data_IF_583357126762
#
_entry.id   IF_583357126762
#
_cell.length_a   1.000
_cell.length_b   1.000
_cell.length_c   1.000
_cell.angle_alpha   90.00
_cell.angle_beta   90.00
_cell.angle_gamma   90.00
#
_symmetry.space_group_name_H-M   'P 1'
#
loop_
_entity.id
_entity.type
_entity.pdbx_description
1 polymer ?
#
# COMPACT_ATOMS: atom_id res chain seq x y z
N UNK A 1 17.62 40.63 -19.58
CA UNK A 1 16.88 40.84 -18.34
C UNK A 1 15.71 41.33 -18.54
N UNK A 2 15.34 41.93 -19.45
CA UNK A 2 13.94 42.96 -19.62
C UNK A 2 12.50 41.62 -19.88
N UNK A 3 13.44 40.58 -20.79
CA UNK A 3 12.22 39.27 -20.86
C UNK A 3 11.61 38.51 -20.27
N UNK A 4 12.58 38.31 -18.67
CA UNK A 4 12.65 37.22 -18.07
C UNK A 4 11.61 37.57 -17.32
N UNK A 5 11.60 38.86 -17.00
CA UNK A 5 10.75 39.75 -16.21
C UNK A 5 9.08 39.46 -16.46
N UNK A 6 9.18 40.11 -17.98
CA UNK A 6 7.93 39.67 -18.83
C UNK A 6 7.40 38.22 -18.72
N UNK A 7 8.20 36.70 -18.87
CA UNK A 7 7.95 36.07 -18.89
C UNK A 7 7.11 35.09 -17.58
N UNK A 8 7.85 35.75 -16.24
CA UNK A 8 7.25 35.50 -14.80
C UNK A 8 6.29 36.61 -14.81
N UNK A 9 6.00 37.17 -15.17
CA UNK A 9 4.69 38.18 -14.83
C UNK A 9 3.46 37.72 -15.81
N UNK A 10 3.83 37.31 -16.85
CA UNK A 10 2.62 36.53 -17.77
C UNK A 10 2.50 34.98 -16.75
N UNK A 11 3.26 34.44 -16.60
CA UNK A 11 2.94 32.49 -15.78
C UNK A 11 2.43 32.80 -14.21
N UNK A 12 2.78 34.33 -13.81
CA UNK A 12 1.89 34.47 -12.20
C UNK A 12 0.68 34.83 -12.64
N UNK A 13 0.31 36.05 -13.91
CA UNK A 13 -1.27 36.34 -14.02
C UNK A 13 -1.59 34.48 -14.42
N UNK A 14 -0.79 34.09 -15.20
CA UNK A 14 -2.20 33.02 -15.66
C UNK A 14 -2.25 32.05 -14.16
N UNK A 15 -1.37 32.04 -13.31
CA UNK A 15 -1.68 31.02 -12.47
C UNK A 15 -2.75 31.90 -10.90
N UNK A 16 -2.31 32.97 -11.12
CA UNK A 16 -3.56 33.38 -10.46
C UNK A 16 -5.37 33.31 -10.73
N UNK A 17 -5.51 33.72 -12.16
CA UNK A 17 -6.29 33.65 -12.76
C UNK A 17 -6.76 32.10 -12.81
N UNK A 18 -6.30 31.33 -13.21
CA UNK A 18 -6.99 30.01 -12.87
C UNK A 18 -7.12 29.85 -11.30
N UNK A 19 -6.06 30.07 -10.56
CA UNK A 19 -6.32 29.63 -9.21
C UNK A 19 -8.24 30.31 -8.75
N UNK A 20 -8.03 31.93 -9.17
CA UNK A 20 -9.45 32.62 -8.88
C UNK A 20 -10.54 31.82 -9.51
N UNK A 21 -10.21 30.89 -10.95
CA UNK A 21 -11.48 30.46 -11.43
C UNK A 21 -11.38 28.87 -10.75
N UNK A 22 -10.33 28.61 -10.16
CA UNK A 22 -10.87 27.36 -9.29
C UNK A 22 -11.39 27.43 -8.18
N UNK A 23 -11.25 28.53 -7.36
CA UNK A 23 -11.71 29.03 -5.78
C UNK A 23 -13.11 29.64 -6.03
N UNK A 24 -13.94 29.71 -7.45
CA UNK A 24 -15.10 29.97 -7.82
C UNK A 24 -16.23 28.92 -7.73
N UNK A 25 -15.99 27.39 -7.01
CA UNK A 25 -17.30 26.80 -6.93
C UNK A 25 -17.25 26.23 -5.51
N UNK A 26 -18.24 26.64 -4.90
CA UNK A 26 -19.22 26.95 -3.68
C UNK A 26 -19.09 25.63 -2.78
N UNK A 27 -18.43 26.71 -1.56
CA UNK A 27 -19.21 26.48 -0.03
C UNK A 27 -19.97 27.31 0.45
N UNK A 28 -21.51 27.40 0.28
CA UNK A 28 -22.40 28.32 0.58
C UNK A 28 -22.57 28.50 1.96
N UNK A 29 -22.12 30.35 2.43
CA UNK A 29 -23.31 31.03 3.12
C UNK A 29 -23.15 32.22 3.36
N UNK A 30 -24.56 32.89 3.34
CA UNK A 30 -25.34 33.97 2.83
C UNK A 30 -23.95 34.99 4.31
N UNK A 31 -24.14 36.15 3.90
CA UNK A 31 -23.68 37.30 4.21
C UNK A 31 -23.70 38.40 3.36
N UNK A 32 -24.90 39.64 3.56
CA UNK A 32 -25.16 40.62 2.55
C UNK A 32 -24.12 41.75 3.30
N UNK A 33 -23.40 42.88 2.24
CA UNK A 33 -23.60 44.05 2.69
C UNK A 33 -22.84 44.89 1.51
N UNK A 34 -23.26 45.77 0.90
CA UNK A 34 -23.13 46.96 0.14
C UNK A 34 -21.17 47.77 0.55
N UNK A 35 -20.32 47.85 -0.54
CA UNK A 35 -19.99 49.40 -0.79
C UNK A 35 -18.86 49.15 -1.60
N UNK A 36 -18.93 50.35 -2.40
CA UNK A 36 -18.27 51.19 -3.40
C UNK A 36 -16.96 50.75 -4.07
N UNK A 37 -17.74 50.29 -5.64
CA UNK A 37 -17.22 50.57 -6.64
C UNK A 37 -16.69 52.46 -6.64
N UNK A 38 -15.80 52.33 -6.41
CA UNK A 38 -14.83 53.91 -6.90
C UNK A 38 -13.73 53.86 -7.75
N UNK A 39 -13.52 54.19 -8.89
CA UNK A 39 -11.83 54.68 -9.34
C UNK A 39 -11.07 53.69 -10.13
N UNK A 40 -11.32 52.85 -11.48
CA UNK A 40 -10.26 53.16 -12.39
C UNK A 40 -10.78 54.15 -13.67
N UNK A 41 -9.61 54.93 -14.06
CA UNK A 41 -10.06 56.20 -14.54
C UNK A 41 -10.15 55.39 -16.74
N UNK A 42 -10.78 56.00 -16.81
CA UNK A 42 -10.86 55.86 -18.54
C UNK A 42 -9.95 56.69 -19.25
N UNK A 43 -8.82 55.58 -19.83
CA UNK A 43 -8.19 55.85 -20.68
C UNK A 43 -7.71 54.91 -21.77
N UNK A 44 -8.42 54.43 -22.79
CA UNK A 44 -7.69 54.11 -23.80
C UNK A 44 -9.20 54.41 -25.20
N UNK A 45 -8.12 55.70 -25.62
CA UNK A 45 -8.81 56.58 -27.16
C UNK A 45 -8.42 55.59 -27.84
N UNK A 46 -9.76 54.93 -28.79
CA UNK A 46 -9.61 53.99 -29.93
C UNK A 46 -9.47 55.05 -31.28
N UNK A 47 -8.15 55.59 -30.92
CA UNK A 47 -7.65 56.27 -32.08
C UNK A 47 -5.63 56.44 -32.07
N UNK A 48 -5.76 55.25 -32.60
CA UNK A 48 -4.80 54.75 -33.32
C UNK A 48 -4.47 53.39 -33.52
N UNK A 49 -5.41 53.07 -34.58
CA UNK A 49 -4.65 51.28 -35.35
C UNK A 49 -4.39 52.04 -36.60
N UNK A 50 -2.74 52.47 -36.37
CA UNK A 50 -1.67 52.74 -37.09
C UNK A 50 -1.26 51.93 -37.72
N UNK A 51 -1.37 50.94 -39.03
CA UNK A 51 -0.77 50.31 -39.74
C UNK A 51 0.47 49.43 -39.01
N UNK A 52 -0.39 48.24 -38.65
CA UNK A 52 0.79 47.13 -38.95
C UNK A 52 0.11 46.32 -40.20
N UNK A 53 1.50 46.50 -41.23
CA UNK A 53 1.03 45.35 -42.22
C UNK A 53 0.54 44.38 -42.30
N UNK A 54 -0.48 43.89 -42.96
CA UNK A 54 -1.25 42.12 -42.80
C UNK A 54 -0.41 41.48 -42.87
N UNK A 55 1.13 41.37 -43.40
CA UNK A 55 2.02 40.64 -43.44
C UNK A 55 3.11 40.84 -41.96
N UNK A 56 3.03 42.08 -41.35
CA UNK A 56 3.72 41.71 -39.81
C UNK A 56 2.47 40.66 -38.84
N UNK A 57 1.41 40.97 -39.54
CA UNK A 57 0.51 39.87 -38.65
C UNK A 57 0.51 38.85 -38.51
N UNK A 58 0.39 38.71 -40.08
CA UNK A 58 0.61 36.51 -40.63
C UNK A 58 1.86 36.24 -39.68
N UNK A 59 3.43 37.07 -40.26
CA UNK A 59 4.58 36.68 -39.83
C UNK A 59 4.49 36.31 -38.16
N UNK A 60 3.81 37.47 -37.48
CA UNK A 60 4.08 37.27 -36.07
C UNK A 60 2.84 35.94 -35.93
N UNK A 61 1.67 35.42 -36.10
CA UNK A 61 1.25 34.54 -35.99
C UNK A 61 1.95 32.98 -36.56
N UNK A 62 2.70 33.28 -37.67
CA UNK A 62 3.48 31.77 -37.99
C UNK A 62 4.23 31.66 -36.83
N UNK A 63 5.22 32.87 -36.00
CA UNK A 63 6.31 32.64 -35.36
C UNK A 63 5.41 32.28 -33.82
N UNK A 64 4.04 32.56 -33.36
CA UNK A 64 3.70 32.27 -32.44
C UNK A 64 3.09 30.38 -32.92
N UNK A 65 2.74 30.14 -34.41
CA UNK A 65 2.74 28.72 -34.07
C UNK A 65 3.65 27.50 -34.67
N UNK A 66 5.01 28.36 -34.37
CA UNK A 66 6.28 27.52 -34.67
C UNK A 66 6.68 26.90 -32.99
N UNK A 67 6.25 28.20 -32.58
CA UNK A 67 6.81 28.56 -31.16
C UNK A 67 5.63 27.06 -30.52
N UNK A 68 4.38 27.58 -30.62
CA UNK A 68 3.57 26.45 -30.02
C UNK A 68 3.70 25.13 -31.19
N UNK A 69 4.31 24.63 -31.82
CA UNK A 69 4.19 23.90 -32.05
C UNK A 69 5.57 22.74 -31.54
N UNK A 70 6.43 24.07 -30.99
CA UNK A 70 7.93 23.51 -30.48
C UNK A 70 7.54 22.86 -29.18
N UNK A 71 7.17 23.82 -28.42
CA UNK A 71 6.51 23.66 -27.04
C UNK A 71 5.47 22.23 -26.84
N UNK A 72 4.86 22.08 -28.28
CA UNK A 72 3.99 20.81 -28.05
C UNK A 72 4.91 19.39 -28.27
N UNK A 73 5.60 19.50 -29.37
CA UNK A 73 6.82 18.49 -29.09
C UNK A 73 7.46 18.48 -27.82
N UNK A 74 7.92 18.83 -27.00
CA UNK A 74 8.80 19.10 -26.30
C UNK A 74 7.77 18.34 -24.80
N UNK A 75 6.05 19.28 -25.17
CA UNK A 75 5.48 18.22 -23.90
C UNK A 75 4.69 16.94 -24.36
N UNK A 76 4.84 16.54 -25.64
CA UNK A 76 4.68 15.28 -26.20
C UNK A 76 6.31 14.81 -25.56
N UNK A 77 7.57 14.83 -25.74
CA UNK A 77 8.21 14.46 -24.99
C UNK A 77 8.35 14.15 -23.71
N UNK A 78 8.04 15.24 -23.00
CA UNK A 78 7.98 15.14 -21.98
C UNK A 78 6.76 14.01 -21.14
N UNK A 79 5.10 14.21 -22.17
CA UNK A 79 4.21 13.16 -21.91
C UNK A 79 4.58 11.51 -22.21
N UNK A 80 5.54 11.30 -23.26
CA UNK A 80 6.12 10.45 -23.42
C UNK A 80 6.91 9.28 -22.67
N UNK A 81 7.26 10.13 -21.70
CA UNK A 81 8.35 9.43 -20.54
C UNK A 81 9.96 9.10 -21.60
N UNK A 82 10.32 9.97 -22.80
CA UNK A 82 11.79 9.90 -22.89
C UNK A 82 12.95 10.35 -22.14
N UNK A 83 12.94 9.87 -21.07
CA UNK A 83 13.96 9.15 -20.31
C UNK A 83 15.02 8.77 -21.44
N UNK A 84 16.44 8.97 -21.39
CA UNK A 84 17.11 8.79 -22.40
C UNK A 84 17.30 6.91 -22.66
N UNK A 85 18.42 6.79 -22.84
CA UNK A 85 18.26 5.03 -22.92
C UNK A 85 18.80 4.66 -21.41
N UNK A 86 17.77 5.13 -20.45
CA UNK A 86 18.48 4.51 -19.14
C UNK A 86 17.92 2.93 -19.24
N UNK A 87 18.27 2.64 -18.15
CA UNK A 87 18.63 1.06 -17.68
C UNK A 87 17.36 0.81 -17.52
N UNK A 88 16.73 -0.37 -18.00
CA UNK A 88 15.65 -1.37 -18.31
C UNK A 88 15.14 -1.09 -16.53
N UNK A 89 13.92 -1.97 -16.51
CA UNK A 89 13.36 -1.92 -15.24
C UNK A 89 14.03 -3.10 -14.79
N UNK A 90 14.38 -4.01 -15.72
CA UNK A 90 15.11 -5.86 -15.58
C UNK A 90 16.71 -5.43 -15.02
N UNK A 91 17.05 -4.72 -15.98
CA UNK A 91 18.31 -3.88 -15.57
C UNK A 91 18.68 -3.55 -13.91
N UNK A 92 18.06 -2.81 -13.93
CA UNK A 92 18.05 -1.87 -12.22
C UNK A 92 17.33 -3.14 -11.08
N UNK A 93 16.64 -4.16 -11.72
CA UNK A 93 16.33 -4.44 -10.33
C UNK A 93 17.16 -5.58 -10.58
N UNK A 94 18.25 -6.18 -11.63
CA UNK A 94 18.86 -7.16 -11.32
C UNK A 94 20.38 -5.96 -10.46
N UNK A 95 20.63 -4.99 -10.70
CA UNK A 95 21.54 -4.55 -9.77
C UNK A 95 21.15 -4.53 -7.81
N UNK A 96 19.72 -4.11 -8.16
CA UNK A 96 19.39 -3.96 -6.71
C UNK A 96 19.41 -5.30 -5.72
N UNK A 97 18.70 -6.56 -6.86
CA UNK A 97 18.84 -7.84 -6.19
C UNK A 97 20.32 -8.73 -6.11
N UNK A 98 21.24 -8.07 -7.03
CA UNK A 98 22.72 -8.20 -6.10
C UNK A 98 23.30 -7.95 -5.59
N UNK A 99 22.91 -6.58 -5.04
CA UNK A 99 23.38 -5.82 -3.64
C UNK A 99 22.16 -6.47 -2.98
N UNK A 100 20.90 -6.99 -2.61
CA UNK A 100 20.54 -7.29 -1.53
C UNK A 100 21.22 -8.99 -1.54
N UNK A 101 21.45 -9.46 -2.37
CA UNK A 101 22.04 -11.25 -2.50
C UNK A 101 23.57 -10.85 -1.91
N UNK A 102 24.16 -9.91 -1.87
CA UNK A 102 25.84 -9.63 -0.85
C UNK A 102 25.15 -8.70 0.29
N UNK A 103 24.05 -8.98 0.81
CA UNK A 103 23.83 -8.87 2.56
C UNK A 103 23.47 -10.16 3.13
N UNK A 104 23.42 -11.12 2.40
CA UNK A 104 22.20 -11.96 2.70
C UNK A 104 23.16 -12.29 4.09
N UNK A 105 24.69 -12.56 3.72
CA UNK A 105 25.40 -13.16 5.20
C UNK A 105 25.39 -12.34 6.21
N UNK A 106 25.19 -11.34 5.95
CA UNK A 106 25.30 -9.88 7.30
C UNK A 106 24.17 -10.36 7.71
N UNK A 107 23.06 -10.17 7.26
CA UNK A 107 21.88 -10.13 7.80
C UNK A 107 21.30 -11.65 8.55
N UNK A 108 21.36 -12.29 8.22
CA UNK A 108 21.52 -14.18 8.58
C UNK A 108 22.70 -13.43 9.89
N UNK A 109 23.82 -13.40 9.93
CA UNK A 109 24.37 -12.93 11.38
C UNK A 109 23.62 -12.38 12.26
N UNK A 110 23.19 -11.13 12.20
CA UNK A 110 22.44 -10.24 12.76
C UNK A 110 21.40 -10.34 13.21
N UNK A 111 20.89 -11.49 12.24
CA UNK A 111 19.49 -11.90 13.26
C UNK A 111 19.69 -12.80 14.30
N UNK A 112 20.51 -13.95 14.19
CA UNK A 112 21.10 -14.66 14.56
C UNK A 112 21.90 -14.18 15.87
N UNK A 113 21.84 -13.34 15.80
CA UNK A 113 22.78 -12.71 16.81
C UNK A 113 22.08 -12.03 18.20
N UNK A 114 20.60 -11.83 17.52
CA UNK A 114 19.31 -11.12 18.67
C UNK A 114 18.95 -12.03 19.40
N UNK A 115 19.26 -11.65 20.85
CA UNK A 115 19.12 -13.07 21.99
C UNK A 115 18.71 -12.42 23.27
N UNK A 116 17.90 -11.00 22.97
CA UNK A 116 17.35 -10.14 23.88
C UNK A 116 15.96 -9.22 23.29
N UNK A 117 14.92 -9.01 24.39
CA UNK A 117 13.98 -8.93 23.61
C UNK A 117 14.04 -7.49 23.15
N UNK A 118 15.00 -6.73 23.67
CA UNK A 118 14.85 -5.19 23.79
C UNK A 118 16.28 -4.74 22.49
N UNK A 119 16.23 -5.56 21.77
CA UNK A 119 17.44 -5.69 20.26
C UNK A 119 16.85 -5.18 19.12
N UNK A 120 15.58 -4.19 18.93
CA UNK A 120 15.11 -3.92 17.93
C UNK A 120 15.62 -3.53 17.03
N UNK A 121 16.46 -2.91 17.20
CA UNK A 121 17.55 -2.27 16.37
C UNK A 121 17.93 -3.43 15.65
N UNK A 122 18.42 -4.32 16.04
CA UNK A 122 19.21 -5.06 15.34
C UNK A 122 18.26 -5.90 14.83
N UNK A 123 16.75 -5.76 14.77
CA UNK A 123 15.63 -6.89 13.91
C UNK A 123 15.35 -5.74 12.71
N UNK A 124 14.81 -4.60 13.36
CA UNK A 124 14.66 -3.90 12.55
C UNK A 124 15.44 -3.30 11.11
N UNK A 125 16.75 -3.01 12.01
CA UNK A 125 18.06 -3.09 11.22
C UNK A 125 18.47 -3.82 9.95
N UNK A 126 18.12 -5.29 10.07
CA UNK A 126 18.09 -6.45 9.06
C UNK A 126 17.40 -6.73 8.36
N UNK A 127 15.99 -6.06 8.18
CA UNK A 127 14.64 -6.57 7.81
C UNK A 127 15.21 -5.78 6.26
N UNK A 128 14.54 -6.45 5.78
CA UNK A 128 14.22 -6.24 4.19
C UNK A 128 13.31 -7.06 3.27
N UNK A 129 12.79 -6.19 2.10
CA UNK A 129 12.00 -7.46 1.30
C UNK A 129 12.88 -8.86 0.51
N UNK A 130 12.27 -10.11 0.69
CA UNK A 130 13.16 -10.88 0.00
C UNK A 130 12.23 -11.38 -1.54
N UNK A 131 11.41 -10.35 -1.53
CA UNK A 131 10.52 -10.27 -2.55
C UNK A 131 10.09 -9.02 -3.16
N UNK A 132 9.68 -8.71 -4.41
CA UNK A 132 9.92 -6.84 -4.47
C UNK A 132 8.54 -7.41 -5.33
N UNK A 133 6.94 -6.77 -4.62
CA UNK A 133 5.66 -6.40 -5.36
C UNK A 133 5.69 -5.60 -5.78
N UNK A 134 5.81 -5.26 -7.16
CA UNK A 134 5.52 -4.02 -8.41
C UNK A 134 4.22 -3.60 -8.20
N UNK A 135 3.07 -4.31 -7.63
CA UNK A 135 1.23 -3.90 -7.56
C UNK A 135 1.27 -3.69 -5.82
N UNK A 136 2.60 -3.71 -5.00
CA UNK A 136 2.27 -3.57 -3.52
C UNK A 136 1.68 -2.64 -3.05
N UNK A 137 0.51 -2.89 -2.74
CA UNK A 137 -0.38 -2.00 -2.06
C UNK A 137 -0.97 -1.73 -0.65
N UNK A 138 -1.01 -0.98 0.27
CA UNK A 138 -1.78 -0.99 1.74
C UNK A 138 -3.38 -0.85 1.30
N UNK A 139 -3.78 -1.67 2.37
CA UNK A 139 -5.25 -2.27 2.38
C UNK A 139 -5.91 -1.96 3.81
N UNK A 140 -6.79 -1.31 4.09
CA UNK A 140 -7.75 -1.11 5.35
C UNK A 140 -7.37 0.35 6.12
N UNK A 141 -7.51 0.66 6.95
CA UNK A 141 -7.12 1.62 7.72
C UNK A 141 -5.78 2.71 7.32
N UNK A 142 -5.68 4.07 7.24
CA UNK A 142 -4.35 4.69 7.41
C UNK A 142 -4.14 4.68 8.80
N UNK A 143 -3.21 4.04 9.51
CA UNK A 143 -2.51 3.65 10.56
C UNK A 143 -2.72 2.72 11.06
N UNK A 144 -3.24 2.57 12.05
CA UNK A 144 -3.04 0.90 12.66
C UNK A 144 -4.28 0.14 11.65
N UNK A 145 -4.40 -1.53 11.96
CA UNK A 145 -4.82 -2.43 11.16
C UNK A 145 -4.76 -2.35 9.72
N UNK A 146 -4.38 -1.35 8.99
CA UNK A 146 -4.07 -1.33 7.56
C UNK A 146 -2.82 -2.24 7.44
N UNK A 147 -3.02 -3.30 6.12
CA UNK A 147 -1.82 -4.07 5.94
C UNK A 147 -0.92 -3.96 4.33
N UNK A 148 -0.06 -4.24 4.15
CA UNK A 148 0.91 -4.50 3.03
C UNK A 148 0.69 -5.92 2.34
N UNK A 149 -0.34 -5.44 0.86
CA UNK A 149 -0.77 -6.95 0.16
C UNK A 149 -0.13 -6.72 -1.06
N UNK A 150 0.76 -8.18 -1.58
CA UNK A 150 0.89 -8.43 -2.94
C UNK A 150 -0.42 -8.44 -4.12
N UNK A 151 -0.19 -7.33 -4.60
CA UNK A 151 -1.21 -8.21 -6.15
C UNK A 151 -2.79 -8.18 -5.56
N UNK A 152 -3.18 -7.43 -4.99
CA UNK A 152 -5.00 -8.23 -4.50
C UNK A 152 -5.59 -8.41 -5.51
N UNK A 153 -5.12 -8.05 -6.85
CA UNK A 153 -6.22 -7.96 -8.45
C UNK A 153 -5.77 -9.90 -8.70
N UNK A 154 -4.63 -10.43 -8.46
CA UNK A 154 -4.45 -11.36 -8.91
C UNK A 154 -4.67 -12.61 -8.16
N UNK A 155 -5.72 -12.40 -7.00
CA UNK A 155 -6.33 -13.33 -5.77
C UNK A 155 -7.45 -14.45 -6.77
N UNK A 156 -7.39 -15.72 -6.86
CA UNK A 156 -8.14 -16.41 -7.44
C UNK A 156 -10.13 -15.86 -7.21
N UNK A 157 -10.62 -16.20 -8.01
CA UNK A 157 -12.32 -15.75 -7.36
C UNK A 157 -12.80 -17.11 -6.56
N UNK A 158 -13.29 -16.13 -5.89
CA UNK A 158 -14.11 -17.68 -4.66
C UNK A 158 -13.29 -18.50 -3.88
N UNK A 159 -11.74 -18.05 -3.54
CA UNK A 159 -10.49 -18.45 -2.90
C UNK A 159 -11.16 -18.21 -1.46
N UNK A 160 -10.59 -18.42 -0.55
CA UNK A 160 -11.13 -18.06 1.23
C UNK A 160 -9.73 -17.31 1.51
N UNK A 161 -10.27 -16.27 2.53
CA UNK A 161 -9.54 -15.65 2.89
C UNK A 161 -10.22 -15.79 4.67
N UNK A 162 -8.89 -15.77 5.62
CA UNK A 162 -9.56 -16.11 6.84
C UNK A 162 -8.43 -14.95 7.54
N UNK A 163 -9.42 -14.06 8.50
CA UNK A 163 -9.44 -13.11 9.59
C UNK A 163 -9.50 -13.62 10.70
N UNK A 164 -8.37 -13.10 11.29
CA UNK A 164 -8.34 -13.64 12.60
C UNK A 164 -7.97 -11.78 13.59
N UNK A 165 -8.69 -12.36 14.53
CA UNK A 165 -8.75 -10.83 15.27
C UNK A 165 -9.64 -9.45 14.63
N UNK A 166 -11.02 -9.99 14.71
CA UNK A 166 -11.59 -8.86 13.99
C UNK A 166 -12.00 -7.43 14.78
N UNK A 167 -11.75 -7.85 16.15
CA UNK A 167 -12.31 -6.71 17.42
C UNK A 167 -13.30 -5.76 17.31
N UNK A 168 -14.31 -5.81 16.38
CA UNK A 168 -15.33 -4.88 15.52
C UNK A 168 -14.56 -4.01 14.29
N UNK A 169 -13.27 -4.20 14.20
CA UNK A 169 -12.55 -3.36 12.98
C UNK A 169 -12.52 -4.21 11.59
N UNK A 170 -13.22 -4.00 10.72
CA UNK A 170 -13.26 -4.67 9.59
C UNK A 170 -12.90 -4.31 8.26
N UNK A 171 -12.28 -3.30 8.53
CA UNK A 171 -12.07 -2.37 7.65
C UNK A 171 -11.02 -2.14 6.77
N UNK A 172 -10.01 -4.13 6.71
CA UNK A 172 -9.49 -4.02 5.86
C UNK A 172 -10.03 -5.43 5.13
N UNK A 173 -11.04 -6.07 5.32
CA UNK A 173 -11.77 -6.83 4.57
C UNK A 173 -13.00 -6.06 3.75
N UNK A 174 -13.69 -4.89 4.18
CA UNK A 174 -14.40 -3.96 3.70
C UNK A 174 -14.00 -3.59 2.25
N UNK A 175 -12.18 -2.92 2.42
CA UNK A 175 -11.42 -2.40 1.26
C UNK A 175 -11.37 -3.31 0.61
N UNK A 176 -10.47 -4.87 0.94
CA UNK A 176 -9.92 -5.66 0.29
C UNK A 176 -11.15 -6.33 -0.50
N UNK A 177 -12.39 -6.22 -0.30
CA UNK A 177 -13.41 -7.11 -1.27
C UNK A 177 -13.92 -6.12 -2.03
N UNK A 178 -13.80 -4.40 -1.65
CA UNK A 178 -14.11 -3.38 -2.63
C UNK A 178 -12.85 -3.14 -4.06
N UNK A 179 -11.63 -3.20 -3.40
CA UNK A 179 -11.36 -2.78 -4.66
C UNK A 179 -10.75 -4.68 -4.91
N UNK A 180 -11.36 -5.91 -4.97
CA UNK A 180 -11.03 -7.17 -5.50
C UNK A 180 -12.23 -7.70 -6.04
N UNK A 181 -13.80 -6.70 -6.05
CA UNK A 181 -14.79 -7.25 -6.50
C UNK A 181 -15.10 -8.06 -5.68
N UNK A 182 -15.19 -8.19 -4.76
CA UNK A 182 -16.20 -9.63 -3.90
C UNK A 182 -15.57 -10.78 -4.07
N UNK A 183 -14.08 -10.80 -4.54
CA UNK A 183 -13.50 -12.12 -5.01
C UNK A 183 -13.53 -13.37 -4.14
N UNK A 184 -13.36 -13.05 -2.77
CA UNK A 184 -12.83 -14.27 -1.54
C UNK A 184 -14.48 -14.52 -0.93
N UNK A 185 -14.65 -15.70 -0.06
CA UNK A 185 -15.44 -15.95 0.73
C UNK A 185 -14.41 -15.56 1.63
N UNK A 186 -14.91 -15.01 2.95
CA UNK A 186 -14.20 -14.55 4.08
C UNK A 186 -14.86 -15.21 5.41
N UNK A 187 -13.99 -15.63 6.19
CA UNK A 187 -13.73 -16.33 7.57
C UNK A 187 -13.70 -15.48 8.61
N UNK A 188 -14.23 -14.96 9.38
CA UNK A 188 -13.74 -14.01 10.53
C UNK A 188 -13.91 -14.16 11.70
N UNK A 189 -12.69 -14.35 12.29
CA UNK A 189 -12.65 -15.23 13.92
C UNK A 189 -12.19 -13.78 15.15
N UNK A 190 -13.04 -14.03 15.89
CA UNK A 190 -12.59 -13.16 17.56
C UNK A 190 -12.89 -13.66 18.84
N UNK A 191 -12.10 -13.35 19.58
CA UNK A 191 -12.23 -13.90 20.98
C UNK A 191 -13.37 -13.15 21.51
N UNK A 192 -14.32 -12.53 21.01
CA UNK A 192 -15.16 -12.01 21.45
C UNK A 192 -16.47 -11.51 20.56
N UNK A 193 -17.72 -11.67 20.78
CA UNK A 193 -18.66 -11.91 20.16
C UNK A 193 -18.78 -10.19 19.33
N UNK A 194 -19.03 -10.31 17.84
CA UNK A 194 -19.35 -9.00 16.97
C UNK A 194 -20.51 -8.76 17.32
N UNK A 195 -20.67 -7.10 16.87
CA UNK A 195 -21.37 -6.36 17.22
C UNK A 195 -22.45 -6.76 15.88
N UNK A 196 -23.77 -6.13 15.89
CA UNK A 196 -24.79 -7.17 14.91
C UNK A 196 -24.66 -6.06 13.54
N UNK A 197 -23.96 -4.73 14.21
CA UNK A 197 -23.40 -3.93 12.77
C UNK A 197 -22.32 -4.25 12.11
N UNK A 198 -21.39 -4.88 12.64
CA UNK A 198 -20.09 -6.00 12.40
C UNK A 198 -20.74 -7.01 11.13
N UNK A 199 -21.53 -7.88 11.75
CA UNK A 199 -21.93 -9.16 11.53
C UNK A 199 -23.16 -9.03 10.35
N UNK A 200 -23.56 -7.66 10.01
CA UNK A 200 -24.34 -7.58 9.26
C UNK A 200 -23.22 -7.25 7.54
N UNK A 201 -22.75 -6.17 8.40
CA UNK A 201 -22.08 -5.40 7.40
C UNK A 201 -20.88 -6.40 6.35
N UNK A 202 -20.34 -7.62 7.33
CA UNK A 202 -19.41 -8.85 7.43
C UNK A 202 -20.24 -9.79 6.38
N UNK A 203 -21.55 -9.88 5.95
CA UNK A 203 -22.05 -10.88 5.70
C UNK A 203 -22.04 -10.40 4.14
N UNK A 204 -22.24 -8.52 4.03
CA UNK A 204 -22.98 -8.26 2.90
C UNK A 204 -21.74 -8.28 1.77
N UNK A 205 -20.49 -8.07 2.55
CA UNK A 205 -19.17 -8.64 1.47
C UNK A 205 -18.75 -10.16 1.74
N UNK A 206 -19.29 -10.92 1.68
CA UNK A 206 -19.74 -12.39 1.42
C UNK A 206 -19.02 -12.87 2.53
N UNK A 207 -18.93 -12.61 4.00
CA UNK A 207 -18.11 -12.95 5.08
C UNK A 207 -18.99 -13.51 5.77
N UNK A 208 -18.13 -14.63 7.35
CA UNK A 208 -19.37 -15.32 7.99
C UNK A 208 -18.01 -15.10 8.88
N UNK A 209 -18.56 -14.26 10.32
CA UNK A 209 -17.73 -13.93 11.95
C UNK A 209 -18.47 -15.25 12.51
N UNK A 210 -17.23 -15.57 13.55
CA UNK A 210 -17.50 -16.69 14.96
C UNK A 210 -16.94 -16.21 15.94
N UNK A 211 -17.67 -16.18 17.13
CA UNK A 211 -16.70 -16.25 18.54
C UNK A 211 -15.72 -17.14 18.62
N UNK A 212 -14.73 -17.06 18.64
CA UNK A 212 -13.69 -18.01 18.65
C UNK A 212 -12.21 -17.16 19.16
N UNK A 213 -11.76 -18.04 20.13
CA UNK A 213 -10.59 -17.60 20.52
C UNK A 213 -9.67 -18.70 20.21
N UNK A 214 -8.52 -18.15 19.57
CA UNK A 214 -7.32 -18.86 18.76
C UNK A 214 -6.12 -19.68 19.46
N UNK A 215 -6.37 -20.70 19.54
CA UNK A 215 -5.10 -21.58 20.47
C UNK A 215 -4.71 -22.78 19.64
N UNK A 216 -3.74 -23.15 20.23
CA UNK A 216 -3.24 -24.57 20.17
C UNK A 216 -3.91 -25.99 20.10
N UNK A 217 -4.85 -25.88 21.36
CA UNK A 217 -5.98 -26.50 21.10
C UNK A 217 -7.29 -26.46 20.88
N UNK A 218 -8.12 -27.23 20.68
CA UNK A 218 -10.12 -26.94 20.86
C UNK A 218 -10.45 -27.59 21.98
N UNK A 219 -11.39 -26.76 22.93
CA UNK A 219 -12.13 -26.62 23.80
C UNK A 219 -13.48 -25.64 23.77
N UNK A 220 -14.38 -26.04 22.61
CA UNK A 220 -15.62 -25.70 22.42
C UNK A 220 -16.63 -25.20 23.68
N UNK A 221 -16.06 -25.63 24.73
CA UNK A 221 -17.22 -24.96 25.70
C UNK A 221 -16.32 -23.94 26.23
N UNK A 222 -14.95 -23.20 26.11
CA UNK A 222 -14.46 -22.53 26.52
C UNK A 222 -14.31 -21.39 24.82
N UNK A 223 -14.87 -21.72 24.13
CA UNK A 223 -14.78 -21.21 22.58
C UNK A 223 -13.79 -20.97 21.86
N UNK A 224 -12.35 -21.98 22.66
CA UNK A 224 -11.21 -22.11 22.43
C UNK A 224 -10.56 -23.10 20.66
N UNK A 225 -10.29 -22.64 19.97
CA UNK A 225 -10.15 -23.46 18.97
C UNK A 225 -8.88 -23.29 17.95
N UNK A 226 -8.44 -24.18 17.78
CA UNK A 226 -7.53 -24.18 16.51
C UNK A 226 -7.84 -23.69 15.08
N UNK A 227 -7.19 -23.31 14.10
CA UNK A 227 -7.50 -22.74 12.76
C UNK A 227 -7.96 -24.07 12.04
N UNK A 228 -7.19 -25.28 12.27
CA UNK A 228 -7.63 -26.22 11.52
C UNK A 228 -8.98 -26.70 11.92
N UNK A 229 -9.35 -26.63 13.20
CA UNK A 229 -10.56 -27.17 13.04
C UNK A 229 -11.95 -26.13 13.15
N UNK A 230 -11.61 -24.82 12.85
CA UNK A 230 -12.65 -23.84 12.48
C UNK A 230 -12.40 -24.14 11.36
N UNK A 231 -11.71 -24.54 9.88
CA UNK A 231 -11.63 -24.99 8.94
C UNK A 231 -12.38 -26.20 8.58
N UNK A 232 -12.47 -27.20 9.39
CA UNK A 232 -13.15 -28.39 9.23
C UNK A 232 -14.13 -28.03 9.40
N UNK A 233 -15.43 -27.06 10.67
CA UNK A 233 -16.26 -27.29 10.78
C UNK A 233 -17.16 -25.85 9.49
N UNK A 234 -16.24 -25.14 9.16
CA UNK A 234 -16.40 -24.71 7.94
C UNK A 234 -16.23 -25.03 6.34
N UNK A 235 -16.07 -26.14 6.15
CA UNK A 235 -15.66 -27.33 4.99
C UNK A 235 -14.62 -26.82 4.45
N UNK A 236 -13.80 -25.85 4.84
CA UNK A 236 -12.59 -25.13 4.21
C UNK A 236 -11.78 -25.75 3.93
N UNK A 237 -10.72 -26.66 3.05
CA UNK A 237 -9.68 -27.48 2.27
C UNK A 237 -8.70 -26.58 2.15
N UNK A 238 -9.11 -25.39 1.53
CA UNK A 238 -7.94 -24.56 1.14
C UNK A 238 -7.93 -22.90 1.58
N UNK A 239 -6.77 -22.42 1.88
CA UNK A 239 -7.11 -21.26 2.36
C UNK A 239 -5.91 -19.95 1.58
N UNK A 240 -6.53 -19.00 0.87
CA UNK A 240 -5.52 -18.09 -0.20
C UNK A 240 -4.71 -17.20 0.67
N UNK A 241 -5.64 -16.62 1.66
CA UNK A 241 -5.23 -15.53 2.27
C UNK A 241 -5.12 -15.77 3.77
N UNK A 242 -3.99 -15.13 4.68
CA UNK A 242 -4.60 -15.22 5.90
C UNK A 242 -4.28 -14.16 6.36
N UNK A 243 -5.18 -13.35 7.40
CA UNK A 243 -4.52 -12.21 8.51
C UNK A 243 -4.59 -12.70 9.49
N UNK A 244 -3.83 -12.12 10.56
CA UNK A 244 -3.28 -12.68 11.82
C UNK A 244 -3.25 -11.71 12.20
N UNK A 245 -3.64 -11.25 13.51
CA UNK A 245 -3.84 -10.09 14.44
C UNK A 245 -4.59 -10.73 16.11
N UNK A 246 -3.70 -11.53 17.03
CA UNK A 246 -4.76 -12.10 17.82
C UNK A 246 -3.93 -12.02 19.03
N UNK A 247 -2.55 -10.72 19.35
CA UNK A 247 -2.12 -10.45 20.23
C UNK A 247 -1.68 -11.25 21.52
N UNK A 248 -0.31 -11.69 20.50
CA UNK A 248 0.63 -12.80 21.09
C UNK A 248 -0.13 -14.21 20.84
N UNK A 249 -1.41 -14.74 20.81
CA UNK A 249 -1.06 -16.33 20.20
C UNK A 249 0.02 -16.50 18.77
N UNK A 250 -0.10 -15.77 18.05
CA UNK A 250 0.39 -15.88 16.76
C UNK A 250 1.95 -16.36 17.10
N UNK A 251 2.69 -16.49 18.21
CA UNK A 251 3.80 -16.96 17.72
C UNK A 251 3.44 -18.56 18.37
N UNK A 252 2.42 -18.46 19.13
CA UNK A 252 2.56 -20.03 19.26
C UNK A 252 1.20 -21.20 18.39
N UNK A 253 0.31 -20.32 17.32
CA UNK A 253 -0.68 -21.08 16.97
C UNK A 253 -0.01 -21.00 15.29
N UNK A 254 0.68 -20.27 14.53
CA UNK A 254 0.58 -20.54 13.34
C UNK A 254 1.66 -21.13 12.74
N UNK A 255 3.07 -21.28 13.24
CA UNK A 255 3.73 -21.71 12.70
C UNK A 255 3.38 -24.10 12.71
N UNK A 256 2.48 -24.43 14.18
CA UNK A 256 1.55 -25.37 13.67
C UNK A 256 1.00 -25.73 12.09
N UNK A 257 -0.27 -24.11 12.21
CA UNK A 257 -1.18 -24.36 10.94
C UNK A 257 -0.46 -24.39 9.62
N UNK A 258 0.52 -23.73 9.58
CA UNK A 258 1.22 -24.02 7.94
C UNK A 258 2.33 -24.87 7.70
N UNK A 259 2.99 -25.36 9.10
CA UNK A 259 3.55 -27.61 8.72
C UNK A 259 2.19 -28.02 8.02
N UNK A 260 0.65 -27.66 8.14
CA UNK A 260 -0.15 -28.81 7.78
C UNK A 260 -0.68 -27.61 6.69
N UNK A 261 -0.70 -26.74 6.31
CA UNK A 261 -2.02 -25.71 5.02
C UNK A 261 -0.74 -24.85 4.75
N UNK A 262 -0.72 -24.72 3.36
CA UNK A 262 0.38 -24.05 2.70
C UNK A 262 -1.02 -22.67 2.46
N UNK A 263 -0.68 -21.08 2.61
CA UNK A 263 -1.35 -20.27 2.48
C UNK A 263 -0.61 -19.35 1.40
N UNK A 264 -1.29 -18.84 0.31
CA UNK A 264 -0.47 -17.88 -0.37
C UNK A 264 -0.01 -16.41 -0.08
N UNK A 265 -0.86 -15.90 0.95
CA UNK A 265 -0.21 -14.24 1.46
C UNK A 265 -0.57 -14.44 2.84
N UNK A 266 0.57 -13.82 3.74
CA UNK A 266 -0.09 -14.14 5.11
C UNK A 266 0.40 -12.79 5.60
N UNK A 267 -0.52 -11.92 6.50
CA UNK A 267 -0.71 -10.27 6.46
C UNK A 267 -0.72 -10.38 8.14
N UNK A 268 0.33 -10.16 9.03
CA UNK A 268 0.70 -10.63 10.37
C UNK A 268 0.85 -9.23 11.52
N UNK A 269 0.16 -9.65 12.27
CA UNK A 269 0.54 -8.10 13.46
C UNK A 269 1.41 -9.19 14.20
N UNK A 270 2.90 -9.09 14.78
CA UNK A 270 3.18 -9.73 15.35
C UNK A 270 3.51 -8.85 16.64
N UNK A 271 3.41 -9.27 17.98
CA UNK A 271 3.31 -8.76 19.38
C UNK A 271 4.73 -9.46 20.45
N UNK A 272 5.69 -8.91 20.67
CA UNK A 272 6.74 -9.62 21.33
C UNK A 272 7.77 -8.45 21.61
N UNK A 273 9.14 -9.41 22.06
CA UNK A 273 10.45 -8.73 21.85
C UNK A 273 11.19 -9.43 20.53
N UNK A 274 12.31 -8.77 20.24
CA UNK A 274 12.72 -8.54 19.25
C UNK A 274 13.37 -9.79 19.05
N UNK A 275 13.20 -10.49 20.23
CA UNK A 275 14.02 -12.58 20.20
C UNK A 275 13.00 -13.13 19.39
N UNK A 276 11.87 -12.81 19.84
CA UNK A 276 9.90 -13.69 19.72
C UNK A 276 10.07 -13.55 18.22
N UNK A 277 10.26 -12.23 18.08
CA UNK A 277 9.92 -11.83 16.34
C UNK A 277 11.04 -12.50 15.55
N UNK A 278 12.33 -12.63 15.72
CA UNK A 278 13.36 -13.16 15.16
C UNK A 278 13.40 -14.53 14.67
N UNK A 279 12.58 -15.22 16.28
CA UNK A 279 12.30 -16.74 15.75
C UNK A 279 11.28 -16.69 15.25
N UNK A 280 9.93 -15.63 15.38
CA UNK A 280 8.57 -16.23 14.35
C UNK A 280 9.23 -16.25 13.09
N UNK A 281 9.98 -15.34 12.91
CA UNK A 281 10.21 -14.69 11.03
C UNK A 281 10.72 -16.09 10.30
N UNK A 282 12.11 -16.37 11.43
CA UNK A 282 12.78 -17.51 11.07
C UNK A 282 11.82 -19.07 10.56
N UNK A 283 11.22 -18.73 11.60
CA UNK A 283 10.12 -20.46 11.41
C UNK A 283 9.60 -20.34 10.20
N UNK A 284 8.89 -19.01 9.96
CA UNK A 284 7.76 -18.63 8.53
C UNK A 284 8.88 -18.88 7.33
N UNK A 285 9.92 -18.37 7.93
CA UNK A 285 11.56 -18.46 6.43
C UNK A 285 11.43 -20.21 6.09
N UNK A 286 11.37 -20.68 7.08
CA UNK A 286 11.78 -22.87 6.96
C UNK A 286 10.75 -22.88 6.30
N UNK A 287 9.35 -22.83 6.02
CA UNK A 287 8.06 -23.01 5.66
C UNK A 287 8.28 -22.63 4.46
N UNK A 288 9.29 -21.70 3.64
CA UNK A 288 9.10 -21.80 2.03
C UNK A 288 8.30 -19.85 2.21
N UNK A 289 7.82 -18.99 3.19
CA UNK A 289 7.35 -17.55 2.98
C UNK A 289 8.65 -16.97 2.85
N UNK A 290 8.04 -16.12 2.46
CA UNK A 290 9.05 -14.54 1.64
C UNK A 290 8.74 -13.66 2.04
N UNK A 291 8.95 -12.48 2.84
CA UNK A 291 8.73 -11.09 3.21
C UNK A 291 9.03 -10.53 2.29
N UNK A 292 7.74 -9.80 1.88
CA UNK A 292 7.51 -8.66 0.79
C UNK A 292 7.53 -7.17 1.51
N UNK A 293 7.01 -7.14 2.90
CA UNK A 293 6.90 -5.82 3.41
C UNK A 293 6.53 -6.27 5.01
N UNK A 294 7.39 -4.99 5.54
CA UNK A 294 6.51 -5.15 7.26
C UNK A 294 7.24 -3.45 7.51
N UNK A 295 6.03 -3.23 8.28
CA UNK A 295 5.61 -1.68 9.01
C UNK A 295 5.75 -2.14 10.43
N UNK A 296 7.08 -1.03 11.27
CA UNK A 296 6.72 -1.30 13.09
C UNK A 296 5.22 -0.41 12.96
N UNK A 297 4.92 -0.62 14.26
CA UNK A 297 4.14 0.26 14.83
C UNK A 297 4.70 1.14 15.13
N UNK A 298 4.04 2.33 14.76
CA UNK A 298 4.77 3.76 15.52
C UNK A 298 4.93 4.07 16.79
N UNK A 299 3.82 3.43 17.33
CA UNK A 299 3.00 3.64 18.84
C UNK A 299 4.61 2.70 20.15
N UNK A 300 4.73 1.52 19.50
CA UNK A 300 5.20 0.30 20.22
C UNK A 300 6.26 -0.25 19.24
N UNK A 301 7.08 -0.86 19.43
CA UNK A 301 8.67 -0.99 19.12
C UNK A 301 8.26 -3.19 19.05
N UNK A 302 7.12 -3.17 20.04
CA UNK A 302 7.01 -4.71 20.49
C UNK A 302 5.93 -5.10 19.70
N UNK A 303 5.07 -4.19 18.37
CA UNK A 303 4.39 -4.53 17.69
C UNK A 303 5.31 -4.28 16.05
N UNK A 304 4.96 -5.23 15.31
CA UNK A 304 5.09 -4.88 13.88
C UNK A 304 4.49 -5.65 13.00
N UNK A 305 4.08 -4.89 12.04
CA UNK A 305 2.83 -5.58 10.86
C UNK A 305 4.03 -6.60 9.93
N UNK A 306 3.96 -7.72 9.79
CA UNK A 306 4.63 -8.35 8.60
C UNK A 306 3.28 -8.79 7.54
N UNK A 307 4.38 -8.68 6.43
CA UNK A 307 3.56 -9.38 4.96
C UNK A 307 4.72 -10.52 4.65
N UNK A 308 3.43 -11.76 4.19
CA UNK A 308 4.37 -12.74 3.84
C UNK A 308 3.99 -13.40 2.18
N UNK A 309 4.50 -13.96 1.26
CA UNK A 309 3.91 -14.46 0.03
C UNK A 309 5.06 -16.32 0.35
N UNK A 310 4.19 -16.97 -0.32
CA UNK A 310 4.92 -18.67 -0.03
C UNK A 310 5.49 -18.48 -1.08
N UNK A 311 6.25 -19.38 -1.12
CA UNK A 311 7.36 -19.08 -2.37
C UNK A 311 6.87 -19.81 -3.86
N UNK A 312 5.73 -20.75 -3.48
CA UNK A 312 5.20 -21.27 -4.95
C UNK A 312 4.04 -20.15 -5.46
N UNK A 313 3.80 -18.91 -4.68
CA UNK A 313 2.68 -18.05 -5.22
C UNK A 313 3.46 -16.88 -5.50
N UNK A 314 4.62 -16.67 -5.39
CA UNK A 314 5.44 -15.70 -6.16
C UNK A 314 5.10 -15.19 -7.52
N UNK A 315 4.96 -16.03 -8.09
CA UNK A 315 4.95 -15.72 -9.78
C UNK A 315 3.72 -15.98 -9.90
N UNK A 316 2.37 -16.33 -9.45
CA UNK A 316 1.02 -15.91 -9.37
C UNK A 316 0.96 -14.71 -9.15
N UNK A 317 1.27 -14.00 -8.27
CA UNK A 317 1.11 -12.36 -7.65
C UNK A 317 1.72 -11.72 -8.04
N UNK A 318 2.34 -12.17 -9.53
CA UNK A 318 3.38 -11.21 -10.77
C UNK A 318 4.90 -10.40 -9.34
N UNK A 319 5.05 -11.25 -8.25
CA UNK A 319 6.51 -10.54 -7.51
C UNK A 319 7.52 -11.08 -8.11
N UNK A 320 8.58 -11.02 -7.58
CA UNK A 320 9.72 -11.26 -8.18
C UNK A 320 11.10 -11.40 -6.96
N UNK A 321 11.44 -12.50 -7.16
CA UNK A 321 12.33 -13.07 -6.11
C UNK A 321 13.95 -11.91 -5.74
N UNK A 322 14.35 -11.96 -4.74
CA UNK A 322 15.15 -10.77 -4.54
C UNK A 322 16.27 -11.43 -4.13
N UNK A 323 16.11 -12.22 -2.56
CA UNK A 323 17.13 -12.88 -1.62
C UNK A 323 16.29 -13.45 -0.82
N UNK A 324 17.15 -14.41 0.17
CA UNK A 324 16.74 -15.43 1.04
C UNK A 324 17.63 -14.66 2.52
N UNK A 325 17.57 -14.10 3.19
CA UNK A 325 18.13 -13.83 5.05
C UNK A 325 17.23 -14.30 5.86
N UNK A 326 16.06 -14.44 5.92
CA UNK A 326 15.19 -14.60 7.26
C UNK A 326 15.38 -16.39 7.26
N UNK A 327 15.82 -17.60 6.37
CA UNK A 327 15.95 -18.65 6.52
C UNK A 327 17.40 -18.99 7.20
N UNK A 328 17.84 -18.78 8.28
CA UNK A 328 19.13 -18.40 9.62
C UNK A 328 18.85 -19.72 10.16
N UNK A 329 19.97 -19.82 10.23
CA UNK A 329 20.56 -21.11 11.61
C UNK A 329 20.25 -20.30 13.28
N UNK A 330 19.61 -20.67 13.91
CA UNK A 330 20.08 -19.81 15.44
C UNK A 330 21.59 -20.56 16.13
#
# INVERSE_FOLDING_TARGET
MANQVVILAVVVIVTLVNFMMWSGTNYGSNVSSSARLNSIPSVISFANLSKRSLTEIENNMQEIKQKLESEMDILKALKLGQQGPGESFEAHFEKMKNFSISQVALRKRTLASIYNKEQYWLLYGALGPEVFCPEKVRVGTVGDGGKWVCNPWKTPKDSVMISLGLNNLITFEEEWQKITNNVNVLYGYDAAEQSEVTKKTYATIRGTSKKATISVGTDAAKFRYTIEDLMKESNITNVEILKIDIEGAELTCLIPFLEKFQVCQIYLEAHGGAKEHADLLRQIAHLNYRIFSYEINGYAMEACEYSFIHESCVDKYGAMRIANFLDFKA
#
